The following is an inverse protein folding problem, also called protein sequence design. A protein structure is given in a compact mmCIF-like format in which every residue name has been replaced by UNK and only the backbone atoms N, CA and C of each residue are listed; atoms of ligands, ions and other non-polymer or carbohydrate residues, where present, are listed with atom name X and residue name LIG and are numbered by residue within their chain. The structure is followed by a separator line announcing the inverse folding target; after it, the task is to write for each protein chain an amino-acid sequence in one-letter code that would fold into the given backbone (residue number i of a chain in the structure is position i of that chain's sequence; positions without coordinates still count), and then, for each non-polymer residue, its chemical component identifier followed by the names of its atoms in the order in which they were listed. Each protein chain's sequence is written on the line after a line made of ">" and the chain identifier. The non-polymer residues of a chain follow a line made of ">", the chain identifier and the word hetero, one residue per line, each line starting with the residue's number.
data_IF_538413410133
#
_entry.id   IF_538413410133
#
_cell.length_a   1.000
_cell.length_b   1.000
_cell.length_c   1.000
_cell.angle_alpha   90.00
_cell.angle_beta   90.00
_cell.angle_gamma   90.00
#
_symmetry.space_group_name_H-M   'P 1'
#
loop_
_entity.id
_entity.type
_entity.pdbx_description
1 polymer ?
#
# COMPACT_ATOMS: atom_id res chain seq x y z
N UNK A 1 92.62 61.97 57.69
CA UNK A 1 91.65 62.58 57.65
C UNK A 1 90.99 62.86 56.36
N UNK A 2 91.98 63.30 55.26
CA UNK A 2 91.39 63.17 53.56
C UNK A 2 91.26 62.04 53.11
N UNK A 3 91.75 60.67 53.10
CA UNK A 3 91.98 59.68 52.62
C UNK A 3 90.31 58.81 53.19
N UNK A 4 90.06 59.34 54.58
CA UNK A 4 88.58 58.43 55.14
C UNK A 4 87.43 59.36 54.76
N UNK A 5 87.47 60.60 54.26
CA UNK A 5 86.65 61.42 53.75
C UNK A 5 86.01 61.01 52.68
N UNK A 6 87.24 60.68 51.38
CA UNK A 6 86.97 60.23 50.34
C UNK A 6 86.22 58.77 50.44
N UNK A 7 86.48 58.08 51.10
CA UNK A 7 85.98 56.66 51.51
C UNK A 7 84.16 56.95 51.88
N UNK A 8 84.17 57.57 52.67
CA UNK A 8 82.95 58.40 53.12
C UNK A 8 81.88 58.40 52.31
N UNK A 9 82.39 59.32 51.53
CA UNK A 9 81.61 59.82 50.03
C UNK A 9 81.55 59.09 49.07
N UNK A 10 82.67 58.27 48.53
CA UNK A 10 82.35 56.97 48.05
C UNK A 10 81.37 56.45 48.17
N UNK A 11 81.24 55.61 49.69
CA UNK A 11 80.07 54.49 50.15
C UNK A 11 78.65 55.58 50.32
N UNK A 12 78.35 56.32 50.28
CA UNK A 12 77.41 57.80 50.15
C UNK A 12 76.78 57.55 48.85
N UNK A 13 77.60 57.73 47.65
CA UNK A 13 77.43 57.90 46.51
C UNK A 13 77.52 56.68 45.86
N UNK A 14 77.76 55.80 46.64
CA UNK A 14 77.25 54.43 45.93
C UNK A 14 75.83 53.89 46.72
N UNK A 15 75.66 53.80 47.99
CA UNK A 15 74.36 53.90 48.72
C UNK A 15 73.38 54.66 47.78
N UNK A 16 73.33 55.97 47.24
CA UNK A 16 72.32 56.51 46.58
C UNK A 16 72.21 55.92 44.93
N UNK A 17 73.49 55.88 44.38
CA UNK A 17 72.73 54.79 43.52
C UNK A 17 72.11 53.48 43.70
N UNK A 18 72.24 52.67 44.61
CA UNK A 18 71.66 51.54 45.30
C UNK A 18 70.16 52.33 45.29
N UNK A 19 69.57 53.19 45.76
CA UNK A 19 68.66 53.15 46.50
C UNK A 19 67.99 53.89 45.19
N UNK A 20 68.49 55.11 44.29
CA UNK A 20 67.60 55.31 43.15
C UNK A 20 67.28 54.37 42.47
N UNK A 21 68.40 53.65 42.03
CA UNK A 21 68.44 52.32 40.97
C UNK A 21 67.02 51.48 41.77
N UNK A 22 66.89 51.06 42.99
CA UNK A 22 65.96 50.26 43.80
C UNK A 22 64.42 51.27 43.33
N UNK A 23 64.54 52.48 43.64
CA UNK A 23 63.15 53.11 43.51
C UNK A 23 63.09 53.07 41.92
N UNK A 24 63.59 53.22 40.98
CA UNK A 24 63.51 53.29 39.42
C UNK A 24 62.74 51.87 39.08
N UNK A 25 63.35 50.96 39.37
CA UNK A 25 62.90 49.61 39.59
C UNK A 25 61.38 49.30 40.08
N UNK A 26 61.01 49.83 41.09
CA UNK A 26 60.49 49.95 41.67
C UNK A 26 58.76 50.55 41.15
N UNK A 27 59.34 51.53 40.46
CA UNK A 27 58.60 52.22 39.72
C UNK A 27 58.50 51.67 38.11
N UNK A 28 59.16 50.98 37.73
CA UNK A 28 59.16 50.46 36.36
C UNK A 28 58.03 48.84 36.25
N UNK A 29 57.93 48.38 37.66
CA UNK A 29 57.42 47.47 38.25
C UNK A 29 55.73 47.39 38.52
N UNK A 30 55.52 48.58 38.73
CA UNK A 30 54.31 49.48 38.96
C UNK A 30 53.76 50.03 37.77
N UNK A 31 54.44 50.25 36.85
CA UNK A 31 53.61 50.74 35.75
C UNK A 31 53.89 49.47 34.68
N UNK A 32 54.77 48.34 34.49
CA UNK A 32 54.47 47.06 33.85
C UNK A 32 53.27 46.65 34.41
N UNK A 33 52.91 46.54 35.49
CA UNK A 33 52.02 45.71 36.26
C UNK A 33 50.74 46.82 35.89
N UNK A 34 50.51 47.73 35.62
CA UNK A 34 49.25 48.39 35.30
C UNK A 34 49.35 48.45 33.87
N UNK A 35 50.20 48.84 32.99
CA UNK A 35 50.14 48.06 31.71
C UNK A 35 49.47 46.74 31.25
N UNK A 36 49.73 46.13 32.39
CA UNK A 36 49.57 44.52 31.85
C UNK A 36 48.22 43.98 32.49
N UNK A 37 47.76 44.97 33.52
CA UNK A 37 45.95 44.69 34.07
C UNK A 37 45.77 46.06 33.19
N UNK A 38 45.83 47.08 32.82
CA UNK A 38 45.37 47.70 31.75
C UNK A 38 44.57 46.66 29.83
N UNK A 39 46.04 46.24 29.70
CA UNK A 39 45.38 45.55 28.73
C UNK A 39 44.64 44.20 28.64
N UNK A 40 44.98 43.44 30.12
CA UNK A 40 43.97 42.41 30.36
C UNK A 40 42.57 43.12 30.67
N UNK A 41 42.10 44.31 30.73
CA UNK A 41 41.07 44.66 31.03
C UNK A 41 40.28 45.22 29.39
N UNK A 42 40.97 45.45 28.86
CA UNK A 42 40.96 45.62 27.46
C UNK A 42 40.33 44.35 26.84
N UNK A 43 41.26 43.43 26.74
CA UNK A 43 41.09 41.95 26.16
C UNK A 43 40.11 41.34 26.57
N UNK A 44 39.71 41.48 28.06
CA UNK A 44 38.35 41.31 28.39
C UNK A 44 37.18 41.70 28.08
N UNK A 45 37.12 43.09 28.27
CA UNK A 45 35.72 44.26 27.63
C UNK A 45 36.04 43.31 26.07
N UNK A 46 37.11 43.60 25.09
CA UNK A 46 36.75 43.11 23.85
C UNK A 46 36.12 41.61 23.94
N UNK A 47 36.40 40.79 24.87
CA UNK A 47 36.27 39.70 24.79
C UNK A 47 34.59 39.50 25.26
N UNK A 48 34.31 40.57 26.09
CA UNK A 48 32.69 40.33 26.84
C UNK A 48 32.10 41.22 25.28
N UNK A 49 32.48 42.39 24.83
CA UNK A 49 31.92 42.31 24.26
C UNK A 49 31.45 41.52 22.46
N UNK A 50 32.32 40.97 22.37
CA UNK A 50 32.09 39.51 20.90
C UNK A 50 31.26 38.43 21.88
N UNK A 51 31.20 37.89 23.35
CA UNK A 51 29.78 37.47 23.96
C UNK A 51 28.84 37.41 23.53
N UNK A 52 28.53 39.30 23.97
CA UNK A 52 27.24 39.92 23.65
C UNK A 52 26.76 39.82 22.16
N UNK A 53 27.51 40.20 21.45
CA UNK A 53 27.07 39.90 20.32
C UNK A 53 26.78 38.77 19.64
N UNK A 54 27.17 37.72 19.92
CA UNK A 54 27.09 36.40 19.52
C UNK A 54 26.03 36.13 20.01
N UNK A 55 25.56 36.31 21.81
CA UNK A 55 24.62 36.06 22.43
C UNK A 55 23.66 36.49 21.60
N UNK A 56 23.54 38.39 21.16
CA UNK A 56 22.42 38.84 20.56
C UNK A 56 21.95 38.18 19.22
N UNK A 57 22.83 37.51 18.54
CA UNK A 57 22.92 36.95 16.79
C UNK A 57 21.85 35.52 17.45
N UNK A 58 22.70 34.41 18.48
CA UNK A 58 21.68 33.35 18.99
C UNK A 58 20.29 33.63 19.56
N UNK A 59 20.00 34.66 20.02
CA UNK A 59 18.64 35.06 20.11
C UNK A 59 18.03 35.06 19.29
N UNK A 60 18.39 36.12 18.35
CA UNK A 60 18.03 36.30 16.74
C UNK A 60 17.48 35.05 16.58
N UNK A 61 18.72 34.03 16.16
CA UNK A 61 18.44 32.42 15.65
C UNK A 61 17.36 32.05 16.02
N UNK A 62 17.39 32.01 18.00
CA UNK A 62 16.00 31.44 18.55
C UNK A 62 15.04 31.47 17.94
N UNK A 63 14.78 33.03 18.01
CA UNK A 63 13.60 33.52 17.61
C UNK A 63 12.87 33.46 15.96
N UNK A 64 13.86 33.32 15.33
CA UNK A 64 13.64 33.01 13.86
C UNK A 64 13.11 31.67 13.62
N UNK A 65 13.92 30.32 14.46
CA UNK A 65 13.72 29.20 14.83
C UNK A 65 12.14 28.95 15.03
N UNK A 66 12.03 29.53 16.35
CA UNK A 66 10.98 29.37 16.95
C UNK A 66 9.48 29.74 15.78
N UNK A 67 10.12 30.89 14.92
CA UNK A 67 9.06 31.20 13.96
C UNK A 67 8.65 30.38 12.74
N UNK A 68 9.29 29.90 12.33
CA UNK A 68 9.47 28.57 11.67
C UNK A 68 8.83 27.23 11.66
N UNK A 69 8.89 26.81 13.38
CA UNK A 69 8.36 25.95 13.84
C UNK A 69 7.30 26.16 14.15
N UNK A 70 6.57 27.55 14.42
CA UNK A 70 4.78 27.88 14.25
C UNK A 70 4.95 27.38 13.14
N UNK A 71 4.92 28.48 11.66
CA UNK A 71 4.48 28.08 10.87
C UNK A 71 4.60 26.99 10.09
N UNK A 72 5.42 26.20 10.74
CA UNK A 72 5.85 24.53 10.29
C UNK A 72 4.50 23.88 11.11
N UNK A 73 4.10 23.87 12.12
CA UNK A 73 2.58 23.61 13.01
C UNK A 73 1.51 24.06 12.24
N UNK A 74 1.21 25.27 11.84
CA UNK A 74 -0.02 25.43 11.38
C UNK A 74 -0.02 25.20 10.13
N UNK A 75 1.11 24.78 8.95
CA UNK A 75 0.80 24.27 8.18
C UNK A 75 0.73 22.43 7.99
N UNK A 76 0.79 21.48 9.77
CA UNK A 76 0.99 20.75 9.69
C UNK A 76 -0.47 20.48 9.26
N UNK A 77 -1.12 21.53 10.63
CA UNK A 77 -2.87 21.08 10.88
C UNK A 77 -3.86 21.45 10.02
N UNK A 78 -3.04 22.70 9.09
CA UNK A 78 -4.47 22.46 7.74
C UNK A 78 -4.10 20.97 7.09
N UNK A 79 -3.02 20.66 6.69
CA UNK A 79 -2.66 19.42 5.89
C UNK A 79 -3.79 18.54 6.62
N UNK A 80 -3.58 17.96 8.06
CA UNK A 80 -4.11 17.67 8.43
C UNK A 80 -5.97 17.19 8.29
N UNK A 81 -6.24 18.25 8.68
CA UNK A 81 -7.59 19.15 8.49
C UNK A 81 -8.28 18.66 6.82
N UNK A 82 -7.01 18.95 6.04
CA UNK A 82 -7.46 18.52 4.73
C UNK A 82 -7.08 16.64 4.16
N UNK A 83 -6.53 16.53 4.63
CA UNK A 83 -6.77 14.86 4.95
C UNK A 83 -8.07 14.24 5.18
N UNK A 84 -8.46 15.05 6.74
CA UNK A 84 -9.95 14.21 7.16
C UNK A 84 -10.91 14.33 6.29
N UNK A 85 -10.65 16.00 5.79
CA UNK A 85 -11.80 16.36 4.61
C UNK A 85 -11.66 15.36 3.54
N UNK A 86 -11.02 15.14 2.97
CA UNK A 86 -10.71 14.18 1.67
C UNK A 86 -10.59 12.85 1.71
N UNK A 87 -10.67 12.34 3.37
CA UNK A 87 -11.17 10.87 3.77
C UNK A 87 -12.49 10.85 3.92
N UNK A 88 -13.13 12.27 4.43
CA UNK A 88 -14.66 11.68 4.59
C UNK A 88 -15.47 11.72 3.35
N UNK A 89 -14.61 12.69 2.12
CA UNK A 89 -15.47 12.74 0.88
C UNK A 89 -15.05 11.69 0.28
N UNK A 90 -14.14 11.07 0.49
CA UNK A 90 -14.05 9.19 -0.37
C UNK A 90 -14.81 8.69 0.77
N UNK A 91 -15.19 8.45 1.82
CA UNK A 91 -15.79 7.15 2.06
C UNK A 91 -17.52 7.29 1.62
N UNK A 92 -17.53 8.80 1.44
CA UNK A 92 -19.53 9.59 1.51
C UNK A 92 -19.36 8.89 -0.06
N UNK A 93 -18.15 8.77 -1.15
CA UNK A 93 -18.32 8.52 -2.80
C UNK A 93 -18.24 7.19 -2.29
N UNK A 94 -17.65 6.52 -1.60
CA UNK A 94 -17.66 4.81 -1.47
C UNK A 94 -19.29 4.40 -1.29
N UNK A 95 -19.62 5.14 0.12
CA UNK A 95 -21.02 4.95 -0.10
C UNK A 95 -22.05 4.39 -0.69
N UNK A 96 -21.99 5.75 -1.26
CA UNK A 96 -22.86 6.78 -2.31
C UNK A 96 -22.43 5.75 -3.63
N UNK A 97 -21.62 4.78 -3.83
CA UNK A 97 -21.18 3.94 -5.43
C UNK A 97 -21.63 2.59 -4.59
N UNK A 98 -21.43 1.73 -2.90
CA UNK A 98 -22.12 0.78 -3.00
C UNK A 98 -23.31 1.02 -2.97
N UNK A 99 -24.32 2.07 -2.64
CA UNK A 99 -25.49 2.55 -2.55
C UNK A 99 -26.29 2.19 -4.05
N UNK A 100 -25.69 2.41 -4.82
CA UNK A 100 -25.86 2.49 -6.46
C UNK A 100 -25.64 1.04 -6.81
N UNK A 101 -24.68 0.57 -6.38
CA UNK A 101 -24.29 -0.89 -6.63
C UNK A 101 -25.57 -1.78 -6.58
N UNK A 102 -26.12 -1.11 -5.19
CA UNK A 102 -27.49 -2.50 -5.04
C UNK A 102 -28.61 -1.94 -5.26
N UNK A 103 -28.72 -0.91 -6.47
CA UNK A 103 -29.73 -0.49 -6.86
C UNK A 103 -29.78 -0.96 -8.40
N UNK A 104 -28.44 -1.38 -8.87
CA UNK A 104 -28.67 -1.52 -10.10
C UNK A 104 -29.94 -3.10 -10.84
N UNK A 105 -30.44 -3.02 -11.80
CA UNK A 105 -30.83 -3.30 -12.31
C UNK A 105 -30.14 -5.10 -12.79
N UNK A 106 -30.33 -6.18 -11.95
CA UNK A 106 -29.24 -7.47 -12.15
C UNK A 106 -29.93 -8.19 -13.57
N UNK A 107 -31.06 -8.04 -14.03
CA UNK A 107 -31.96 -8.73 -15.26
C UNK A 107 -31.07 -7.86 -16.36
N UNK A 108 -30.09 -7.21 -17.27
CA UNK A 108 -29.49 -7.04 -18.15
C UNK A 108 -28.23 -7.81 -18.18
N UNK A 109 -27.67 -7.84 -17.16
CA UNK A 109 -26.83 -9.07 -16.87
C UNK A 109 -26.72 -10.16 -16.94
N UNK A 110 -27.89 -10.84 -16.19
CA UNK A 110 -28.53 -11.93 -16.18
C UNK A 110 -28.64 -12.62 -17.72
N UNK A 111 -29.43 -11.63 -18.61
CA UNK A 111 -29.83 -12.52 -19.70
C UNK A 111 -29.09 -12.54 -20.70
N UNK A 112 -28.18 -11.19 -20.59
CA UNK A 112 -26.94 -11.62 -20.94
C UNK A 112 -25.93 -12.64 -20.86
N UNK A 113 -25.62 -12.84 -19.50
CA UNK A 113 -25.32 -14.23 -19.29
C UNK A 113 -25.93 -15.58 -19.75
N UNK A 114 -26.76 -15.43 -19.08
CA UNK A 114 -28.16 -16.55 -20.21
C UNK A 114 -27.55 -16.63 -21.68
N UNK A 115 -27.56 -15.54 -22.53
CA UNK A 115 -27.81 -15.55 -23.63
C UNK A 115 -26.17 -16.19 -24.36
N UNK A 116 -25.38 -15.45 -23.56
CA UNK A 116 -24.04 -16.27 -23.70
C UNK A 116 -23.70 -17.91 -23.57
N UNK A 117 -24.20 -18.09 -22.64
CA UNK A 117 -24.38 -20.05 -22.94
C UNK A 117 -25.04 -20.68 -23.47
N UNK A 118 -26.58 -20.06 -23.52
CA UNK A 118 -27.31 -19.94 -24.94
C UNK A 118 -26.58 -20.53 -26.77
N UNK A 119 -26.15 -19.25 -26.56
CA UNK A 119 -24.83 -19.29 -27.80
C UNK A 119 -23.78 -20.54 -28.06
N UNK A 120 -23.26 -21.08 -26.48
CA UNK A 120 -22.30 -21.78 -26.91
C UNK A 120 -22.98 -22.79 -27.38
N UNK A 121 -24.24 -23.22 -26.44
CA UNK A 121 -24.77 -24.62 -26.34
C UNK A 121 -25.33 -24.82 -27.84
N UNK A 122 -25.83 -23.59 -28.73
CA UNK A 122 -26.10 -23.83 -30.33
C UNK A 122 -25.10 -23.74 -31.16
N UNK A 123 -23.85 -23.83 -30.78
CA UNK A 123 -22.42 -23.87 -31.10
C UNK A 123 -22.36 -22.30 -32.17
N UNK A 124 -23.30 -21.21 -31.80
CA UNK A 124 -22.93 -20.13 -32.10
C UNK A 124 -22.22 -19.32 -31.57
N UNK A 125 -20.34 -19.39 -31.48
CA UNK A 125 -19.35 -18.82 -31.27
C UNK A 125 -19.13 -17.63 -31.30
N UNK A 126 -19.34 -17.24 -32.53
CA UNK A 126 -18.94 -15.56 -33.01
C UNK A 126 -20.13 -14.71 -32.00
N UNK A 127 -21.65 -14.49 -31.95
CA UNK A 127 -22.33 -13.93 -31.12
C UNK A 127 -21.96 -14.10 -29.60
N UNK A 128 -21.04 -15.27 -29.13
CA UNK A 128 -21.13 -15.17 -27.33
C UNK A 128 -19.83 -14.48 -27.58
N UNK A 129 -18.61 -14.83 -28.30
CA UNK A 129 -18.03 -14.02 -28.13
C UNK A 129 -17.53 -12.73 -28.35
N UNK A 130 -18.88 -11.70 -29.58
CA UNK A 130 -19.04 -10.54 -29.29
C UNK A 130 -19.88 -9.62 -27.50
N UNK A 131 -20.23 -10.72 -26.79
CA UNK A 131 -20.95 -10.08 -26.10
C UNK A 131 -19.48 -10.06 -24.66
N UNK A 132 -18.45 -10.08 -25.18
CA UNK A 132 -16.99 -10.07 -24.69
C UNK A 132 -16.23 -8.67 -24.98
N UNK A 133 -15.58 -8.28 -23.98
CA UNK A 133 -14.70 -6.85 -24.19
C UNK A 133 -13.50 -7.76 -25.20
N UNK A 134 -13.08 -6.74 -26.02
CA UNK A 134 -11.67 -6.58 -26.71
C UNK A 134 -10.03 -7.86 -25.96
N UNK A 135 -9.76 -7.19 -24.92
CA UNK A 135 -9.31 -7.53 -23.96
C UNK A 135 -9.73 -9.38 -22.94
N UNK A 136 -10.84 -9.64 -23.16
CA UNK A 136 -11.50 -10.62 -22.14
C UNK A 136 -10.95 -11.32 -22.00
N UNK A 137 -10.46 -11.96 -21.04
CA UNK A 137 -9.65 -13.11 -20.08
C UNK A 137 -10.48 -14.71 -20.11
N UNK A 138 -10.33 -15.23 -20.72
CA UNK A 138 -11.05 -16.76 -20.58
C UNK A 138 -9.77 -17.57 -20.09
N UNK A 139 -10.50 -18.08 -18.47
CA UNK A 139 -9.27 -18.86 -17.58
C UNK A 139 -8.09 -18.22 -17.78
N UNK A 140 -7.85 -16.64 -17.94
CA UNK A 140 -6.33 -15.98 -17.58
C UNK A 140 -5.99 -15.88 -18.49
N UNK A 141 -6.22 -16.16 -19.93
CA UNK A 141 -5.98 -15.90 -21.28
C UNK A 141 -6.49 -15.42 -22.12
N UNK A 142 -6.00 -14.36 -22.92
CA UNK A 142 -6.74 -13.71 -23.90
C UNK A 142 -6.79 -14.67 -25.15
N UNK A 143 -8.22 -14.59 -25.58
CA UNK A 143 -8.44 -15.89 -26.57
C UNK A 143 -8.84 -14.80 -27.59
N UNK A 144 -8.37 -15.57 -29.01
CA UNK A 144 -9.21 -15.14 -30.44
C UNK A 144 -10.16 -15.74 -30.74
N UNK A 145 -11.30 -14.88 -31.50
CA UNK A 145 -12.70 -15.90 -31.92
C UNK A 145 -12.04 -17.60 -32.35
N UNK A 146 -11.06 -17.74 -32.90
CA UNK A 146 -10.59 -18.62 -33.34
C UNK A 146 -10.27 -19.91 -32.54
N UNK A 147 -9.54 -19.00 -31.87
CA UNK A 147 -9.33 -20.22 -30.13
C UNK A 147 -10.11 -20.41 -29.32
N UNK A 148 -11.02 -19.52 -28.82
CA UNK A 148 -12.36 -19.68 -28.56
C UNK A 148 -13.32 -20.72 -29.33
N UNK A 149 -13.47 -20.72 -30.15
CA UNK A 149 -14.64 -21.52 -31.28
C UNK A 149 -13.73 -23.15 -30.92
N UNK A 150 -12.42 -23.00 -31.59
CA UNK A 150 -12.31 -24.21 -31.56
C UNK A 150 -12.23 -24.90 -29.95
N UNK A 151 -11.97 -24.42 -28.77
CA UNK A 151 -12.05 -24.68 -27.94
C UNK A 151 -13.33 -25.86 -27.10
N UNK A 152 -14.64 -24.41 -27.54
CA UNK A 152 -15.83 -24.96 -27.40
C UNK A 152 -15.97 -26.16 -27.90
N UNK A 153 -15.77 -26.49 -29.78
CA UNK A 153 -16.46 -26.94 -30.50
C UNK A 153 -15.33 -28.40 -30.01
N UNK A 154 -13.97 -28.51 -30.09
CA UNK A 154 -13.44 -29.27 -29.74
C UNK A 154 -13.66 -30.61 -27.81
N UNK A 155 -14.23 -29.57 -26.99
CA UNK A 155 -14.01 -30.29 -25.70
C UNK A 155 -15.30 -30.28 -25.08
N UNK A 156 -16.85 -29.54 -25.97
CA UNK A 156 -18.46 -29.38 -25.17
C UNK A 156 -19.07 -29.98 -25.93
N UNK A 157 -19.92 -30.99 -25.81
CA UNK A 157 -20.84 -31.69 -26.46
C UNK A 157 -21.81 -30.99 -25.91
N UNK A 158 -22.20 -31.19 -24.81
CA UNK A 158 -23.52 -29.90 -24.59
C UNK A 158 -23.39 -28.84 -23.58
N UNK A 159 -23.87 -28.04 -23.53
CA UNK A 159 -24.02 -26.86 -22.21
C UNK A 159 -25.61 -26.55 -22.00
N UNK A 160 -25.81 -26.59 -20.23
CA UNK A 160 -26.79 -26.34 -20.18
C UNK A 160 -27.01 -25.63 -18.64
N UNK A 161 -27.90 -24.31 -18.11
CA UNK A 161 -27.75 -23.98 -17.37
C UNK A 161 -28.39 -25.11 -15.90
N UNK A 162 -27.57 -25.25 -14.89
CA UNK A 162 -28.44 -25.68 -13.95
C UNK A 162 -29.99 -25.01 -13.61
N UNK A 163 -30.88 -25.80 -13.20
CA UNK A 163 -32.02 -24.84 -13.10
C UNK A 163 -32.91 -25.52 -11.79
N UNK A 164 -33.25 -24.79 -10.68
CA UNK A 164 -33.76 -24.44 -9.35
C UNK A 164 -34.84 -24.55 -9.20
N UNK A 165 -35.89 -25.02 -8.91
CA UNK A 165 -37.44 -24.63 -8.31
C UNK A 165 -38.42 -25.80 -8.96
N UNK A 166 -39.46 -26.51 -7.98
CA UNK A 166 -40.19 -27.00 -8.35
C UNK A 166 -41.64 -26.71 -9.40
N UNK A 167 -41.72 -25.34 -9.38
CA UNK A 167 -42.85 -24.97 -10.41
C UNK A 167 -42.91 -24.15 -11.59
N UNK A 168 -41.47 -23.05 -11.06
CA UNK A 168 -40.78 -22.03 -12.33
C UNK A 168 -39.66 -22.69 -12.21
N UNK A 169 -38.54 -22.95 -12.99
CA UNK A 169 -37.22 -23.49 -13.24
C UNK A 169 -36.99 -22.50 -13.46
N UNK A 170 -36.04 -21.85 -12.66
CA UNK A 170 -35.10 -20.65 -12.69
C UNK A 170 -33.47 -20.62 -12.86
N UNK A 171 -32.71 -20.17 -13.63
CA UNK A 171 -31.21 -21.04 -13.29
C UNK A 171 -30.61 -20.13 -12.03
N UNK A 172 -29.88 -21.25 -11.65
CA UNK A 172 -29.07 -20.99 -10.18
C UNK A 172 -27.78 -19.76 -10.79
N UNK A 173 -28.36 -18.12 -10.70
CA UNK A 173 -27.21 -17.21 -11.11
C UNK A 173 -27.53 -16.62 -9.23
N UNK A 174 -26.12 -16.42 -9.22
CA UNK A 174 -25.91 -14.94 -7.99
C UNK A 174 -25.00 -14.02 -8.61
N UNK A 175 -25.16 -12.97 -8.26
CA UNK A 175 -24.76 -11.65 -8.65
C UNK A 175 -24.15 -11.26 -7.40
N UNK A 176 -22.84 -10.81 -7.27
CA UNK A 176 -22.30 -10.42 -6.53
C UNK A 176 -21.83 -8.86 -7.04
N UNK A 177 -21.75 -7.97 -6.36
CA UNK A 177 -21.35 -6.67 -6.53
C UNK A 177 -19.83 -6.83 -6.24
N UNK A 178 -18.73 -6.41 -6.81
CA UNK A 178 -17.61 -6.55 -6.35
C UNK A 178 -17.22 -5.38 -5.63
N UNK A 179 -16.43 -5.37 -4.34
CA UNK A 179 -15.63 -4.43 -3.80
C UNK A 179 -14.79 -3.39 -4.32
N UNK A 180 -14.44 -3.39 -5.43
CA UNK A 180 -13.72 -2.57 -6.29
C UNK A 180 -14.58 -1.45 -6.29
N UNK A 181 -14.02 -0.03 -5.84
CA UNK A 181 -14.34 1.01 -6.80
C UNK A 181 -14.94 1.49 -8.32
N UNK A 182 -14.52 -0.20 -9.13
CA UNK A 182 -14.58 -0.11 -10.41
C UNK A 182 -16.50 -0.34 -10.62
N UNK A 183 -17.29 -0.36 -11.60
CA UNK A 183 -18.26 -1.09 -11.85
C UNK A 183 -18.66 -2.61 -12.80
N UNK A 184 -17.46 -3.01 -11.53
CA UNK A 184 -17.21 -4.48 -12.11
C UNK A 184 -18.58 -5.50 -11.35
N UNK A 185 -19.46 -6.31 -11.68
CA UNK A 185 -20.40 -7.14 -11.11
C UNK A 185 -20.05 -8.77 -11.36
N UNK A 186 -19.83 -9.39 -10.19
CA UNK A 186 -19.31 -10.42 -10.54
C UNK A 186 -20.93 -11.80 -10.44
N UNK A 187 -21.09 -12.54 -11.08
CA UNK A 187 -21.79 -13.35 -11.98
C UNK A 187 -21.10 -14.96 -11.86
N UNK A 188 -22.15 -16.01 -10.96
CA UNK A 188 -22.05 -16.98 -10.38
C UNK A 188 -22.70 -17.79 -11.02
N UNK A 189 -22.54 -18.38 -11.88
CA UNK A 189 -23.79 -19.37 -12.70
C UNK A 189 -23.42 -20.66 -12.88
N UNK A 190 -24.20 -21.63 -12.32
CA UNK A 190 -24.35 -23.27 -12.39
C UNK A 190 -24.41 -23.59 -13.44
N UNK A 191 -23.68 -24.73 -14.74
CA UNK A 191 -24.20 -25.02 -15.77
C UNK A 191 -23.45 -26.57 -15.46
N UNK A 192 -24.26 -27.44 -16.13
CA UNK A 192 -24.05 -29.29 -16.39
C UNK A 192 -23.25 -28.60 -18.25
N UNK A 193 -22.17 -29.61 -17.85
CA UNK A 193 -21.23 -29.56 -19.02
C UNK A 193 -21.13 -30.81 -19.54
N UNK A 194 -21.25 -31.40 -20.77
CA UNK A 194 -21.30 -32.63 -21.31
C UNK A 194 -20.10 -32.72 -21.99
N UNK A 195 -18.60 -32.97 -21.53
CA UNK A 195 -17.38 -33.20 -22.59
C UNK A 195 -17.65 -34.21 -23.76
N UNK A 196 -16.57 -34.01 -24.68
CA UNK A 196 -16.68 -35.13 -25.67
C UNK A 196 -15.56 -35.92 -25.25
N UNK A 197 -15.20 -36.89 -25.57
CA UNK A 197 -13.88 -38.50 -24.91
C UNK A 197 -13.08 -37.99 -24.88
N UNK A 198 -12.48 -36.96 -25.93
CA UNK A 198 -10.96 -36.20 -25.99
C UNK A 198 -10.90 -34.82 -25.34
N UNK A 199 -11.90 -34.83 -24.86
CA UNK A 199 -11.69 -33.16 -24.05
C UNK A 199 -10.67 -32.90 -22.89
N UNK A 200 -9.80 -31.46 -22.76
CA UNK A 200 -9.30 -31.10 -22.33
C UNK A 200 -9.99 -30.43 -21.06
N UNK A 201 -10.08 -31.07 -20.36
CA UNK A 201 -10.57 -30.74 -18.55
C UNK A 201 -9.87 -29.75 -18.07
N UNK A 202 -8.85 -29.05 -18.48
CA UNK A 202 -8.10 -28.25 -17.45
C UNK A 202 -8.46 -26.85 -16.95
N UNK A 203 -9.95 -26.72 -17.50
CA UNK A 203 -11.21 -25.20 -18.03
C UNK A 203 -12.81 -25.65 -17.03
N UNK A 204 -13.01 -26.76 -17.80
CA UNK A 204 -13.89 -27.27 -17.47
C UNK A 204 -14.52 -29.25 -17.23
N UNK A 205 -14.52 -29.44 -16.33
CA UNK A 205 -15.25 -31.00 -15.49
C UNK A 205 -16.58 -31.37 -16.29
N UNK A 206 -16.24 -32.60 -16.40
CA UNK A 206 -17.71 -33.42 -16.52
C UNK A 206 -18.71 -33.17 -15.51
N UNK A 207 -20.00 -33.04 -15.55
CA UNK A 207 -21.07 -32.52 -14.60
C UNK A 207 -21.44 -30.89 -14.51
N UNK A 208 -21.62 -30.81 -13.31
CA UNK A 208 -21.67 -29.44 -13.19
C UNK A 208 -20.45 -28.87 -12.51
N UNK A 209 -20.61 -27.61 -13.34
CA UNK A 209 -19.23 -26.46 -12.77
C UNK A 209 -20.47 -25.52 -12.65
N UNK A 210 -19.30 -24.38 -11.70
CA UNK A 210 -19.49 -23.09 -11.92
C UNK A 210 -18.94 -22.14 -12.45
N UNK A 211 -19.46 -21.59 -13.29
CA UNK A 211 -18.94 -20.15 -13.97
C UNK A 211 -18.67 -18.87 -13.14
N UNK A 212 -17.55 -18.67 -13.41
CA UNK A 212 -17.55 -17.05 -12.49
C UNK A 212 -17.44 -16.59 -13.74
N UNK A 213 -18.43 -15.34 -14.00
CA UNK A 213 -18.55 -14.07 -15.16
C UNK A 213 -17.64 -12.46 -14.36
N UNK A 214 -17.19 -11.76 -14.93
CA UNK A 214 -16.95 -10.59 -14.54
C UNK A 214 -17.38 -9.66 -15.41
N UNK A 215 -18.55 -8.83 -15.20
CA UNK A 215 -18.79 -7.90 -15.87
C UNK A 215 -18.23 -6.78 -15.61
N UNK A 216 -18.36 -5.65 -16.69
CA UNK A 216 -18.08 -4.48 -16.56
C UNK A 216 -18.66 -3.28 -17.21
N UNK A 217 -19.74 -1.96 -17.17
CA UNK A 217 -20.61 -1.57 -17.78
C UNK A 217 -20.01 -0.67 -18.74
N UNK A 218 -19.94 -0.69 -20.31
CA UNK A 218 -19.69 -0.05 -21.01
C UNK A 218 -20.51 1.26 -21.16
N UNK A 219 -20.02 2.37 -21.21
CA UNK A 219 -20.70 3.58 -21.04
C UNK A 219 -20.51 3.87 -22.85
N UNK A 220 -19.62 3.81 -23.47
CA UNK A 220 -19.60 3.67 -25.00
C UNK A 220 -20.75 2.83 -25.91
N UNK A 221 -21.18 2.02 -25.46
CA UNK A 221 -22.29 0.62 -26.17
C UNK A 221 -23.34 0.59 -25.33
N UNK A 222 -23.62 1.34 -24.01
CA UNK A 222 -24.80 1.31 -23.11
C UNK A 222 -25.35 -0.32 -22.68
N UNK A 223 -24.17 -1.11 -22.51
CA UNK A 223 -24.12 -2.23 -22.22
C UNK A 223 -23.07 -3.26 -21.33
N UNK A 224 -23.53 -4.27 -20.53
CA UNK A 224 -23.00 -5.00 -19.77
C UNK A 224 -21.71 -6.09 -20.69
N UNK A 225 -20.48 -5.42 -20.78
CA UNK A 225 -19.54 -6.46 -21.40
C UNK A 225 -19.15 -7.61 -20.51
N UNK A 226 -18.72 -8.73 -20.50
CA UNK A 226 -17.73 -9.71 -20.29
C UNK A 226 -16.61 -9.46 -20.23
N UNK A 227 -15.71 -8.95 -19.11
CA UNK A 227 -14.43 -8.86 -19.03
C UNK A 227 -13.03 -10.45 -18.49
N UNK A 228 -13.98 -11.11 -18.06
CA UNK A 228 -13.01 -12.27 -17.75
C UNK A 228 -14.34 -13.61 -18.01
N UNK A 229 -14.20 -14.71 -17.81
CA UNK A 229 -14.17 -16.13 -17.63
C UNK A 229 -13.77 -16.73 -16.97
N UNK A 230 -14.05 -17.62 -15.91
CA UNK A 230 -13.34 -18.66 -14.58
C UNK A 230 -13.98 -19.42 -14.42
N UNK A 231 -13.56 -20.88 -13.86
CA UNK A 231 -14.31 -21.81 -13.25
C UNK A 231 -14.33 -21.60 -11.95
N UNK A 232 -15.27 -21.80 -10.51
CA UNK A 232 -14.71 -21.90 -9.14
C UNK A 232 -15.04 -23.45 -8.91
N UNK A 233 -13.91 -23.99 -8.29
CA UNK A 233 -14.14 -25.44 -7.89
C UNK A 233 -14.70 -25.52 -7.09
N UNK A 234 -16.21 -26.10 -7.04
CA UNK A 234 -17.01 -26.77 -6.55
C UNK A 234 -16.82 -27.88 -5.83
N UNK A 235 -16.39 -27.79 -4.61
CA UNK A 235 -16.38 -29.23 -3.84
C UNK A 235 -17.38 -30.11 -4.56
N UNK A 236 -16.61 -31.45 -4.59
CA UNK A 236 -17.32 -32.72 -5.15
C UNK A 236 -18.44 -32.80 -4.20
N UNK A 237 -19.69 -32.87 -4.64
CA UNK A 237 -20.66 -33.68 -3.97
C UNK A 237 -20.84 -34.79 -3.43
N UNK A 238 -20.65 -34.94 -1.82
CA UNK A 238 -20.66 -36.17 -1.27
C UNK A 238 -22.02 -36.88 -1.09
N UNK A 239 -22.41 -37.04 -2.50
CA UNK A 239 -23.66 -37.80 -2.99
C UNK A 239 -23.88 -39.06 -3.67
N UNK A 240 -22.77 -40.14 -3.56
CA UNK A 240 -22.91 -41.34 -4.20
C UNK A 240 -22.02 -42.01 -3.66
N UNK A 241 -22.26 -42.24 -1.97
CA UNK A 241 -21.48 -43.59 -1.64
C UNK A 241 -22.39 -44.33 -0.42
N UNK A 242 -23.56 -44.62 -0.69
CA UNK A 242 -24.33 -45.41 0.33
C UNK A 242 -25.55 -46.30 -0.90
N UNK A 243 -24.96 -47.11 -1.66
CA UNK A 243 -25.86 -47.84 -2.44
C UNK A 243 -24.97 -49.58 -2.89
N UNK A 244 -24.52 -50.10 -1.83
CA UNK A 244 -24.71 -51.49 -2.03
C UNK A 244 -24.80 -52.68 -0.66
N UNK A 245 -25.52 -52.61 -0.43
CA UNK A 245 -25.93 -53.31 0.96
C UNK A 245 -25.33 -54.65 1.10
N UNK A 246 -25.58 -55.51 2.29
CA UNK A 246 -25.35 -56.18 3.03
C UNK A 246 -25.64 -57.76 2.21
N UNK A 247 -24.63 -58.87 2.35
CA UNK A 247 -25.38 -60.29 2.93
C UNK A 247 -24.37 -61.07 2.98
N UNK A 248 -23.37 -61.37 3.74
CA UNK A 248 -23.96 -62.11 5.11
C UNK A 248 -22.96 -63.35 5.08
N UNK A 249 -22.13 -63.49 6.00
CA UNK A 249 -21.72 -64.83 6.68
C UNK A 249 -21.66 -66.24 6.00
N UNK A 250 -20.07 -67.04 6.30
CA UNK A 250 -19.33 -67.17 7.81
C UNK A 250 -18.11 -68.04 7.45
N UNK A 251 -17.30 -68.00 8.09
CA UNK A 251 -16.32 -69.14 8.33
C UNK A 251 -15.89 -70.30 7.69
N UNK A 252 -14.84 -69.94 7.80
CA UNK A 252 -14.08 -71.66 8.07
C UNK A 252 -12.51 -71.15 7.98
N UNK A 253 -11.59 -71.77 9.35
CA UNK A 253 -10.87 -71.39 9.60
C UNK A 253 -9.27 -73.02 8.96
N UNK A 254 -8.23 -72.68 8.95
CA UNK A 254 -7.40 -73.76 8.89
C UNK A 254 -6.28 -73.13 8.06
N UNK A 255 -5.18 -72.69 8.37
CA UNK A 255 -4.23 -73.52 9.29
C UNK A 255 -2.91 -74.13 8.16
N UNK A 256 -1.82 -74.26 8.18
CA UNK A 256 -0.64 -75.23 8.02
C UNK A 256 -0.14 -75.26 6.30
N UNK A 257 1.03 -74.09 6.11
CA UNK A 257 2.61 -74.70 5.84
C UNK A 257 2.43 -75.93 5.21
N UNK A 258 3.12 -75.91 4.26
CA UNK A 258 4.02 -76.38 3.31
C UNK A 258 5.01 -75.92 2.23
#
# INVERSE_FOLDING_TARGET
>A
MKRFVVIVTSLLIIFVFIALNYLLWDRESLVTLRESNQASIDALSRINMTLNEDKSRLEKQIDELNNQIRDGNEKIEQLEAQIQSLQSELDDKLQFISVLKTRIDHEPIRSTTMAWIHNIAEKNYPVAFLKSESDCRFWGNVWSLKSFSDYFDANIASIEPVYEGEEQKQPVIEIKSSDTPDWEMQVLVHVNVELTENANQEYLKQGQNVLRFLYTYSTRIDQWLITSVSTVETEPDETEANDSGETATESVKSSAAQ
#
